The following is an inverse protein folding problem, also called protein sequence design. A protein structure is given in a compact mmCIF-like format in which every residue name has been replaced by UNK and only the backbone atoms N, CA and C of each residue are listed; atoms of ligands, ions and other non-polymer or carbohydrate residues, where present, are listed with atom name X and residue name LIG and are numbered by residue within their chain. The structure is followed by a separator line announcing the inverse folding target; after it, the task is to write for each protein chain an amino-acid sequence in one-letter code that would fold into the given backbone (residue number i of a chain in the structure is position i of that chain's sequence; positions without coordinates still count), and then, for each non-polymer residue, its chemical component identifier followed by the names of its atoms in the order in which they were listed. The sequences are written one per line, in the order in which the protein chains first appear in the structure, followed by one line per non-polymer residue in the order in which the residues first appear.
data_IF_943846119952
#
_entry.id   IF_943846119952
#
_cell.length_a   1.000
_cell.length_b   1.000
_cell.length_c   1.000
_cell.angle_alpha   90.00
_cell.angle_beta   90.00
_cell.angle_gamma   90.00
#
_symmetry.space_group_name_H-M   'P 1'
#
loop_
_entity.id
_entity.type
_entity.pdbx_description
1 polymer ?
#
# COMPACT_ATOMS: atom_id res chain seq x y z
N UNK A 1 -5.35 11.48 -17.87
CA UNK A 1 -5.77 10.66 -18.94
C UNK A 1 -5.62 9.56 -18.76
N UNK A 2 -6.83 8.44 -18.90
CA UNK A 2 -7.12 6.85 -18.90
C UNK A 2 -7.26 6.45 -20.22
N UNK A 3 -6.58 5.08 -19.80
CA UNK A 3 -6.78 4.11 -20.89
C UNK A 3 -7.15 2.54 -20.34
N UNK A 4 -7.88 1.76 -20.65
CA UNK A 4 -7.92 0.28 -20.63
C UNK A 4 -7.59 -0.32 -21.68
N UNK A 5 -7.43 -1.45 -21.67
CA UNK A 5 -6.71 -3.19 -22.67
C UNK A 5 -7.46 -4.09 -21.54
N UNK A 6 -8.02 -5.12 -22.58
CA UNK A 6 -8.19 -6.59 -22.50
C UNK A 6 -6.88 -7.21 -22.63
N UNK A 7 -6.82 -8.05 -21.49
CA UNK A 7 -5.49 -8.68 -21.21
C UNK A 7 -5.90 -10.44 -22.16
N UNK A 8 -6.89 -10.16 -21.92
CA UNK A 8 -7.65 -11.92 -22.25
C UNK A 8 -8.12 -12.60 -21.00
N UNK A 9 -8.48 -13.85 -20.72
CA UNK A 9 -8.92 -14.58 -20.05
C UNK A 9 -9.85 -13.84 -18.66
N UNK A 10 -10.45 -12.81 -18.56
CA UNK A 10 -11.41 -12.02 -18.27
C UNK A 10 -10.53 -10.98 -17.31
N UNK A 11 -9.13 -10.96 -17.57
CA UNK A 11 -7.83 -9.82 -17.30
C UNK A 11 -8.15 -8.73 -17.68
N UNK A 12 -8.46 -7.31 -17.16
CA UNK A 12 -8.33 -6.01 -17.81
C UNK A 12 -7.18 -5.36 -17.32
N UNK A 13 -6.65 -4.78 -17.90
CA UNK A 13 -5.42 -3.68 -17.01
C UNK A 13 -6.07 -1.86 -17.71
N UNK A 14 -6.33 -1.23 -16.87
CA UNK A 14 -6.08 0.32 -16.56
C UNK A 14 -5.12 1.14 -16.06
N UNK A 15 -5.05 2.06 -17.33
CA UNK A 15 -3.77 2.83 -17.06
C UNK A 15 -4.51 4.21 -17.43
N UNK A 16 -3.51 5.11 -16.05
CA UNK A 16 -4.03 6.48 -16.14
C UNK A 16 -2.68 7.07 -15.42
N UNK A 17 -2.98 8.34 -15.96
CA UNK A 17 -1.90 9.46 -15.50
C UNK A 17 -2.45 10.76 -15.12
N UNK A 18 -2.21 10.58 -14.01
CA UNK A 18 -2.65 11.47 -12.51
C UNK A 18 -1.40 12.56 -12.31
N UNK A 19 -0.88 13.36 -12.82
CA UNK A 19 0.08 14.51 -12.86
C UNK A 19 1.34 13.72 -13.52
N UNK A 20 2.14 13.49 -12.18
CA UNK A 20 3.25 12.96 -12.64
C UNK A 20 3.69 11.47 -12.36
N UNK A 21 2.64 11.29 -12.33
CA UNK A 21 2.69 9.50 -11.91
C UNK A 21 1.52 8.76 -12.69
N UNK A 22 2.08 7.33 -13.02
CA UNK A 22 1.11 6.31 -13.62
C UNK A 22 0.86 5.89 -12.80
N UNK A 23 -0.51 5.61 -12.90
CA UNK A 23 -1.36 4.61 -12.05
C UNK A 23 -1.61 3.17 -12.72
N UNK A 24 -1.43 1.82 -12.77
CA UNK A 24 -2.22 1.23 -13.50
C UNK A 24 -2.28 -0.09 -12.60
N UNK A 25 -3.98 -0.19 -12.83
CA UNK A 25 -4.78 -0.99 -11.69
C UNK A 25 -4.76 -2.24 -12.81
N UNK A 26 -4.75 -3.64 -12.53
CA UNK A 26 -5.37 -4.59 -12.94
C UNK A 26 -6.38 -5.17 -12.27
N UNK A 27 -7.51 -5.11 -13.26
CA UNK A 27 -8.76 -6.51 -12.58
C UNK A 27 -8.71 -7.26 -13.17
N UNK A 28 -8.91 -8.97 -12.46
CA UNK A 28 -9.32 -9.83 -13.35
C UNK A 28 -11.13 -10.23 -12.73
N UNK A 29 -11.85 -10.72 -13.16
CA UNK A 29 -12.84 -10.95 -13.30
C UNK A 29 -13.16 -12.82 -13.27
N UNK A 30 -13.22 -13.20 -12.52
CA UNK A 30 -13.49 -14.73 -12.19
C UNK A 30 -15.10 -15.36 -11.70
N UNK A 31 -15.33 -16.65 -11.81
CA UNK A 31 -16.83 -16.46 -11.64
C UNK A 31 -16.99 -16.66 -9.88
N UNK A 32 -17.67 -15.51 -9.66
CA UNK A 32 -17.85 -14.93 -8.61
C UNK A 32 -16.82 -14.18 -7.82
N UNK A 33 -16.16 -13.74 -8.14
CA UNK A 33 -14.83 -12.88 -7.38
C UNK A 33 -14.30 -11.96 -8.78
N UNK A 34 -14.23 -10.70 -8.61
CA UNK A 34 -13.33 -9.39 -8.91
C UNK A 34 -12.38 -9.40 -8.36
N UNK A 35 -10.64 -9.44 -8.41
CA UNK A 35 -10.01 -8.89 -8.06
C UNK A 35 -9.29 -8.35 -8.60
N UNK A 36 -8.87 -6.76 -8.06
CA UNK A 36 -8.24 -5.46 -8.24
C UNK A 36 -6.58 -5.70 -7.45
N UNK A 37 -5.84 -5.32 -8.29
CA UNK A 37 -4.44 -4.50 -7.93
C UNK A 37 -3.84 -3.75 -8.52
N UNK A 38 -3.36 -2.65 -7.86
CA UNK A 38 -3.32 -1.02 -8.06
C UNK A 38 -1.84 -1.26 -7.94
N UNK A 39 -1.10 -0.53 -8.57
CA UNK A 39 0.42 -0.25 -8.76
C UNK A 39 0.88 1.45 -9.02
N UNK A 40 1.75 1.95 -8.80
CA UNK A 40 1.82 3.56 -9.10
C UNK A 40 3.14 4.26 -9.73
N UNK A 41 3.97 4.42 -10.44
CA UNK A 41 5.20 4.71 -10.63
C UNK A 41 5.00 6.32 -11.55
N UNK A 42 6.71 6.80 -10.67
CA UNK A 42 6.66 8.26 -10.74
C UNK A 42 7.13 7.84 -12.63
N UNK A 43 6.64 8.52 -13.35
CA UNK A 43 6.96 8.19 -14.82
C UNK A 43 6.86 9.79 -16.10
N UNK A 44 6.23 10.72 -15.14
CA UNK A 44 5.59 12.16 -15.90
C UNK A 44 4.75 12.32 -16.32
N UNK A 45 4.81 13.17 -16.91
CA UNK A 45 3.22 13.33 -18.12
C UNK A 45 3.42 12.62 -19.06
N UNK A 46 2.59 11.68 -19.32
CA UNK A 46 2.19 11.35 -20.85
C UNK A 46 2.06 12.39 -21.76
N UNK A 47 3.03 12.29 -22.99
CA UNK A 47 2.72 12.97 -24.08
C UNK A 47 1.82 12.37 -25.57
N UNK A 48 1.87 11.20 -25.07
CA UNK A 48 1.00 10.32 -26.58
C UNK A 48 0.51 8.94 -25.35
N UNK A 49 -0.26 8.51 -26.39
CA UNK A 49 -1.27 7.37 -25.73
C UNK A 49 -0.42 6.10 -25.44
N UNK A 50 -0.73 5.61 -24.04
CA UNK A 50 0.56 4.22 -23.93
C UNK A 50 -0.27 3.19 -25.16
N UNK A 51 0.85 2.49 -25.07
CA UNK A 51 1.10 1.19 -26.07
C UNK A 51 1.22 0.10 -25.38
N UNK A 52 0.31 -1.44 -25.66
CA UNK A 52 0.69 -2.10 -24.80
C UNK A 52 1.25 -3.50 -25.86
N UNK A 53 2.13 -3.96 -25.76
CA UNK A 53 2.65 -5.22 -26.43
C UNK A 53 2.36 -6.38 -26.00
N UNK A 54 1.62 -7.41 -26.18
CA UNK A 54 1.84 -8.98 -25.98
C UNK A 54 3.26 -9.44 -26.26
N UNK A 55 4.43 -9.89 -25.97
CA UNK A 55 4.97 -11.22 -25.88
C UNK A 55 5.27 -12.46 -24.76
N UNK A 56 6.26 -13.23 -25.57
CA UNK A 56 5.99 -14.14 -24.51
C UNK A 56 6.42 -14.96 -23.54
N UNK A 57 6.84 -13.61 -22.80
CA UNK A 57 7.23 -13.29 -22.13
C UNK A 57 6.24 -12.70 -20.86
N UNK A 58 5.40 -12.17 -21.22
CA UNK A 58 4.47 -11.01 -20.63
C UNK A 58 3.69 -10.53 -21.42
N UNK A 59 3.14 -8.87 -20.91
CA UNK A 59 3.12 -8.00 -21.70
C UNK A 59 3.70 -6.45 -20.94
N UNK A 60 3.99 -5.90 -22.17
CA UNK A 60 4.69 -4.77 -22.15
C UNK A 60 4.11 -3.62 -22.24
N UNK A 61 4.52 -2.34 -21.33
CA UNK A 61 3.31 -1.53 -21.31
C UNK A 61 4.49 -0.24 -21.87
N UNK A 62 4.48 0.40 -22.99
CA UNK A 62 5.27 1.61 -23.27
C UNK A 62 4.49 2.69 -22.75
N UNK A 63 4.96 3.73 -22.66
CA UNK A 63 4.51 4.74 -21.91
C UNK A 63 5.69 6.08 -22.49
N UNK A 64 4.88 7.02 -23.10
CA UNK A 64 5.65 8.04 -23.72
C UNK A 64 5.41 9.31 -23.04
N UNK A 65 6.57 9.95 -22.39
CA UNK A 65 6.39 11.22 -21.45
C UNK A 65 6.77 12.11 -22.03
N UNK A 66 7.20 13.59 -21.42
CA UNK A 66 8.34 14.42 -21.67
C UNK A 66 9.85 13.92 -21.41
N UNK A 67 9.82 13.07 -20.38
CA UNK A 67 11.37 12.97 -19.99
C UNK A 67 11.77 11.57 -20.74
N UNK A 68 10.83 11.29 -21.54
CA UNK A 68 11.38 10.11 -22.76
C UNK A 68 10.95 8.57 -22.55
N UNK A 69 10.86 7.43 -23.31
CA UNK A 69 10.29 6.37 -22.87
C UNK A 69 10.27 5.86 -21.85
N UNK A 70 9.09 5.16 -21.42
CA UNK A 70 9.22 4.43 -19.54
C UNK A 70 8.72 3.09 -20.45
N UNK A 71 9.22 1.91 -19.97
CA UNK A 71 8.56 0.37 -20.00
C UNK A 71 8.30 -0.16 -18.98
N UNK A 72 6.99 -0.84 -18.75
CA UNK A 72 6.60 -1.36 -17.63
C UNK A 72 6.11 -3.04 -18.22
N UNK A 73 7.28 -4.47 -17.36
CA UNK A 73 5.91 -5.13 -17.50
C UNK A 73 5.82 -5.81 -16.41
N UNK A 74 4.17 -6.55 -17.77
CA UNK A 74 3.82 -7.29 -16.73
C UNK A 74 4.19 -8.72 -16.96
N UNK A 75 4.50 -9.32 -15.60
CA UNK A 75 3.82 -10.80 -15.80
C UNK A 75 3.22 -11.39 -14.91
N UNK A 76 2.52 -12.11 -15.34
CA UNK A 76 0.96 -12.58 -14.77
C UNK A 76 0.39 -11.25 -13.77
N UNK A 77 0.31 -11.37 -12.41
CA UNK A 77 -0.11 -10.00 -11.73
C UNK A 77 1.40 -9.46 -11.14
N UNK A 78 2.24 -9.11 -11.66
CA UNK A 78 3.46 -8.70 -11.17
C UNK A 78 3.44 -7.48 -12.19
N UNK A 79 3.54 -6.15 -11.79
CA UNK A 79 4.16 -4.78 -12.70
C UNK A 79 5.65 -4.90 -12.28
N UNK A 80 6.45 -4.16 -12.91
CA UNK A 80 8.14 -4.55 -12.73
C UNK A 80 8.52 -2.88 -14.09
N UNK A 81 8.88 -1.76 -13.55
CA UNK A 81 9.59 -0.71 -14.25
C UNK A 81 10.97 -1.45 -15.16
N UNK A 82 11.14 -1.58 -16.51
CA UNK A 82 12.23 -1.65 -17.10
C UNK A 82 13.08 -0.75 -17.78
N UNK A 83 14.17 -0.79 -17.21
CA UNK A 83 15.79 0.22 -17.43
C UNK A 83 15.82 0.32 -18.59
N UNK A 84 15.62 -0.61 -19.77
CA UNK A 84 15.43 -1.03 -21.02
C UNK A 84 14.56 -1.13 -21.97
N UNK A 85 14.67 -1.09 -22.97
CA UNK A 85 13.50 -1.21 -23.80
C UNK A 85 13.68 -2.49 -24.11
N UNK A 86 12.55 -2.93 -24.07
CA UNK A 86 12.69 -4.64 -24.37
C UNK A 86 12.59 -5.32 -26.23
N UNK A 87 12.80 -6.44 -26.50
CA UNK A 87 12.84 -6.70 -27.75
C UNK A 87 11.65 -6.58 -28.16
N UNK A 88 10.85 -5.95 -28.86
CA UNK A 88 9.33 -6.19 -29.20
C UNK A 88 9.33 -6.46 -30.60
N UNK A 89 10.20 -7.25 -31.17
CA UNK A 89 10.30 -7.70 -32.58
C UNK A 89 9.22 -8.63 -33.05
N UNK A 90 9.19 -9.53 -31.75
CA UNK A 90 7.94 -10.50 -32.00
C UNK A 90 6.33 -10.04 -31.02
N UNK A 91 6.67 -9.02 -30.61
CA UNK A 91 5.42 -8.52 -29.97
C UNK A 91 3.80 -8.13 -31.05
N UNK A 92 3.21 -8.51 -30.29
CA UNK A 92 1.88 -8.28 -31.03
C UNK A 92 1.00 -7.10 -29.86
N UNK A 93 0.64 -5.90 -30.73
CA UNK A 93 0.49 -4.61 -30.02
C UNK A 93 -1.33 -4.69 -30.24
N UNK A 94 -1.36 -4.67 -28.55
CA UNK A 94 -2.88 -4.84 -28.04
C UNK A 94 -4.23 -3.59 -28.40
N UNK A 95 -5.30 -4.04 -28.77
CA UNK A 95 -6.38 -2.68 -28.37
C UNK A 95 -6.35 -2.14 -27.26
N UNK A 96 -5.87 -0.91 -27.14
CA UNK A 96 -6.23 0.22 -26.41
C UNK A 96 -7.69 1.22 -26.47
N UNK A 97 -8.62 0.92 -25.65
CA UNK A 97 -9.29 1.93 -25.32
C UNK A 97 -9.28 2.78 -24.80
N UNK A 98 -9.78 4.10 -25.05
CA UNK A 98 -9.53 5.33 -24.42
C UNK A 98 -10.62 5.59 -23.76
N UNK A 99 -10.84 6.40 -22.37
CA UNK A 99 -12.11 7.33 -21.58
C UNK A 99 -12.54 6.12 -20.62
N UNK A 100 -12.06 5.56 -20.17
CA UNK A 100 -12.50 4.28 -19.05
C UNK A 100 -12.01 4.32 -17.75
N UNK A 101 -11.89 5.14 -16.92
CA UNK A 101 -11.79 5.17 -15.52
C UNK A 101 -12.07 3.90 -14.84
N UNK A 102 -11.89 3.29 -14.51
CA UNK A 102 -11.80 2.07 -13.24
C UNK A 102 -13.59 2.44 -12.83
N UNK A 103 -14.13 2.05 -13.18
CA UNK A 103 -15.66 1.55 -12.45
C UNK A 103 -15.02 1.06 -11.18
N UNK A 104 -14.97 1.89 -9.71
CA UNK A 104 -14.49 1.50 -8.58
C UNK A 104 -13.94 2.63 -7.74
N UNK A 105 -13.40 3.81 -8.07
CA UNK A 105 -13.03 4.86 -7.29
C UNK A 105 -14.06 6.32 -7.24
N UNK A 106 -14.65 6.36 -7.46
CA UNK A 106 -15.45 7.37 -7.83
C UNK A 106 -16.55 6.65 -6.63
N UNK A 107 -16.14 6.91 -5.35
CA UNK A 107 -17.99 7.62 -4.00
C UNK A 107 -18.57 8.55 -5.28
N UNK A 108 -19.73 7.65 -5.68
CA UNK A 108 -20.48 8.56 -6.23
C UNK A 108 -20.70 10.27 -5.66
N UNK A 109 -20.65 11.45 -6.88
CA UNK A 109 -20.64 12.36 -6.14
C UNK A 109 -21.84 12.45 -5.42
N UNK A 110 -22.18 12.80 -4.05
CA UNK A 110 -23.19 13.20 -3.15
C UNK A 110 -23.77 14.06 -3.92
N UNK A 111 -24.94 13.67 -4.88
CA UNK A 111 -25.93 14.66 -5.12
C UNK A 111 -26.18 15.94 -4.26
N UNK A 112 -26.16 16.88 -4.61
CA UNK A 112 -26.39 18.37 -4.08
C UNK A 112 -27.88 18.25 -3.77
N UNK A 113 -27.45 17.33 -2.14
CA UNK A 113 -29.18 17.76 -1.32
C UNK A 113 -30.06 18.73 -2.45
N UNK A 114 -31.47 18.50 -2.78
CA UNK A 114 -32.00 19.12 -3.83
C UNK A 114 -32.67 20.06 -2.77
N UNK A 115 -32.51 21.38 -3.00
CA UNK A 115 -33.22 22.84 -2.31
C UNK A 115 -33.60 22.38 -1.00
N UNK A 116 -32.73 22.70 -0.38
CA UNK A 116 -33.43 23.03 0.98
C UNK A 116 -33.72 24.24 0.87
N UNK A 117 -35.36 24.41 1.25
CA UNK A 117 -35.96 25.60 1.50
C UNK A 117 -35.81 26.66 1.98
N UNK A 118 -35.55 27.80 1.52
CA UNK A 118 -34.58 29.22 2.87
C UNK A 118 -35.45 28.32 4.20
N UNK A 119 -34.50 28.65 5.01
CA UNK A 119 -34.70 28.10 6.46
C UNK A 119 -34.90 29.51 6.68
N UNK A 120 -35.98 29.61 7.86
CA UNK A 120 -36.46 31.26 8.43
C UNK A 120 -35.43 31.30 9.45
N UNK A 121 -34.86 32.88 9.24
CA UNK A 121 -33.83 33.00 10.12
C UNK A 121 -34.47 32.82 11.78
N UNK A 122 -33.77 32.10 12.26
CA UNK A 122 -34.06 31.77 13.91
C UNK A 122 -32.96 32.86 14.64
N UNK A 123 -34.28 32.77 15.63
CA UNK A 123 -33.59 34.12 16.36
C UNK A 123 -32.57 33.67 17.48
N UNK A 124 -32.00 35.20 17.60
CA UNK A 124 -30.50 34.60 18.19
C UNK A 124 -30.86 34.42 19.60
N UNK A 125 -29.87 32.75 19.59
CA UNK A 125 -30.02 32.36 21.06
C UNK A 125 -29.18 32.90 22.07
N UNK A 126 -30.17 32.74 22.98
CA UNK A 126 -29.10 33.52 24.34
C UNK A 126 -28.05 32.61 24.63
N UNK A 127 -26.84 32.88 24.97
CA UNK A 127 -25.71 32.43 25.78
C UNK A 127 -26.58 31.20 26.47
N UNK A 128 -25.35 30.07 26.13
CA UNK A 128 -25.83 28.97 27.18
C UNK A 128 -24.38 29.05 27.98
N UNK A 129 -25.52 28.88 29.09
CA UNK A 129 -24.17 28.54 30.60
C UNK A 129 -23.46 27.54 30.24
N UNK A 130 -21.92 27.50 30.43
CA UNK A 130 -20.69 26.66 29.94
C UNK A 130 -21.49 25.44 31.42
N UNK A 131 -21.57 24.65 30.77
CA UNK A 131 -21.85 22.76 30.70
C UNK A 131 -20.26 22.84 31.68
N UNK A 132 -21.42 22.23 33.08
CA UNK A 132 -20.26 21.18 33.74
C UNK A 132 -19.74 20.26 33.28
N UNK A 133 -18.25 19.65 33.50
CA UNK A 133 -17.46 18.81 33.05
C UNK A 133 -18.20 17.80 33.15
N UNK A 134 -18.52 16.95 32.44
CA UNK A 134 -19.18 15.39 32.74
C UNK A 134 -18.22 14.31 33.50
N UNK A 135 -18.43 13.95 34.49
CA UNK A 135 -17.95 13.27 34.91
C UNK A 135 -17.98 11.79 34.20
N UNK A 136 -16.40 10.92 34.95
CA UNK A 136 -15.51 9.93 33.82
C UNK A 136 -16.26 9.11 33.76
N UNK A 137 -17.00 8.52 32.88
CA UNK A 137 -17.39 7.26 32.41
C UNK A 137 -17.03 5.61 32.95
N UNK A 138 -17.61 5.45 34.05
CA UNK A 138 -17.42 4.17 34.63
C UNK A 138 -17.18 2.70 33.02
N UNK A 139 -16.09 1.74 33.69
CA UNK A 139 -15.61 1.07 32.40
C UNK A 139 -16.57 0.04 32.13
N UNK A 140 -17.39 0.10 30.90
CA UNK A 140 -18.07 -0.58 30.31
C UNK A 140 -17.62 -2.10 30.02
N UNK A 141 -18.29 -2.71 31.26
CA UNK A 141 -17.61 -4.96 30.84
C UNK A 141 -18.98 -5.44 29.97
N UNK A 142 -18.45 -5.71 29.13
CA UNK A 142 -19.53 -6.76 27.89
C UNK A 142 -18.61 -8.24 28.51
N UNK A 143 -18.90 -9.40 28.74
CA UNK A 143 -18.63 -10.24 29.73
C UNK A 143 -17.40 -10.39 30.09
N UNK A 144 -16.70 -11.53 29.33
CA UNK A 144 -14.92 -11.37 29.92
C UNK A 144 -13.83 -10.33 29.21
N UNK A 145 -14.70 -9.41 28.94
CA UNK A 145 -14.00 -8.41 28.06
C UNK A 145 -13.73 -7.06 29.17
N UNK A 146 -12.70 -7.02 29.96
CA UNK A 146 -12.50 -5.51 30.54
C UNK A 146 -11.63 -4.35 30.14
N UNK A 147 -11.83 -3.48 29.75
CA UNK A 147 -11.48 -2.00 29.22
C UNK A 147 -11.43 -1.54 30.40
N UNK A 148 -9.95 -0.79 30.80
CA UNK A 148 -9.30 0.16 31.91
C UNK A 148 -9.00 1.71 31.20
N UNK A 149 -9.57 2.53 31.61
CA UNK A 149 -9.01 3.84 31.29
C UNK A 149 -8.02 4.26 31.53
N UNK A 150 -7.13 3.15 32.51
CA UNK A 150 -5.61 4.22 32.75
C UNK A 150 -4.73 2.90 32.69
N UNK A 151 -3.51 2.89 32.57
CA UNK A 151 -3.15 2.97 31.29
C UNK A 151 -3.74 1.94 30.34
N UNK A 152 -4.20 2.13 29.14
CA UNK A 152 -5.14 1.55 28.07
C UNK A 152 -4.87 -0.34 28.40
N UNK A 153 -5.28 -1.23 28.89
CA UNK A 153 -5.01 -2.22 29.16
C UNK A 153 -6.22 -2.96 28.66
N UNK A 154 -5.90 -4.26 27.32
CA UNK A 154 -7.35 -4.92 26.82
C UNK A 154 -6.61 -6.05 27.81
N UNK A 155 -7.80 -6.79 28.45
CA UNK A 155 -7.81 -7.81 28.97
C UNK A 155 -8.70 -9.01 28.06
N UNK A 156 -8.12 -10.25 27.96
CA UNK A 156 -9.02 -10.91 27.16
C UNK A 156 -8.73 -12.57 28.19
N UNK A 157 -9.80 -12.73 28.97
CA UNK A 157 -9.22 -14.05 29.38
C UNK A 157 -7.93 -13.90 30.27
N UNK A 158 -7.05 -15.16 29.76
CA UNK A 158 -5.44 -15.16 30.33
C UNK A 158 -4.52 -14.28 29.68
N UNK A 159 -4.95 -13.58 28.80
CA UNK A 159 -4.07 -12.49 27.90
C UNK A 159 -4.18 -11.50 27.90
N UNK A 160 -3.38 -10.87 28.74
CA UNK A 160 -2.80 -9.21 29.29
C UNK A 160 -2.13 -7.99 27.96
N UNK A 161 -2.58 -7.46 27.44
CA UNK A 161 -1.58 -6.59 26.33
C UNK A 161 -1.80 -5.29 27.18
N UNK A 162 -0.55 -4.13 27.58
CA UNK A 162 -0.27 -3.57 28.47
C UNK A 162 0.39 -2.95 27.60
N UNK A 163 0.01 -1.81 26.75
CA UNK A 163 0.98 -0.82 26.07
C UNK A 163 0.96 0.73 26.57
N UNK A 164 1.96 1.16 27.52
CA UNK A 164 2.30 2.13 28.67
C UNK A 164 3.53 1.86 29.08
N UNK A 165 4.80 1.97 28.38
CA UNK A 165 5.78 3.30 28.58
C UNK A 165 6.74 3.15 27.42
N UNK A 166 6.78 4.32 27.11
CA UNK A 166 7.38 4.65 25.78
C UNK A 166 8.77 5.60 26.65
N UNK A 167 9.05 5.06 27.65
CA UNK A 167 10.31 5.63 28.10
C UNK A 167 11.31 4.30 28.13
N UNK A 168 11.59 3.71 27.63
CA UNK A 168 12.98 2.72 27.48
C UNK A 168 13.63 3.13 25.84
N UNK A 169 14.18 3.77 25.82
CA UNK A 169 15.28 3.75 24.40
C UNK A 169 15.68 2.56 24.59
N UNK A 170 15.90 1.79 23.07
CA UNK A 170 16.61 1.32 22.81
C UNK A 170 18.14 1.29 22.59
N UNK A 171 18.97 1.49 23.44
CA UNK A 171 20.54 2.04 23.18
C UNK A 171 20.56 1.18 24.96
N UNK A 172 21.23 -0.28 24.28
CA UNK A 172 22.48 -0.58 25.50
C UNK A 172 21.93 -0.73 26.63
N UNK A 173 21.73 -2.37 27.09
CA UNK A 173 22.72 -3.61 28.19
C UNK A 173 22.52 -4.69 27.74
N UNK A 174 23.15 -5.48 27.16
CA UNK A 174 24.72 -5.74 27.79
C UNK A 174 24.99 -5.78 28.71
N UNK A 175 24.46 -6.80 29.68
CA UNK A 175 25.74 -7.59 30.55
C UNK A 175 24.77 -8.96 31.05
N UNK A 176 25.43 -9.97 31.69
CA UNK A 176 26.43 -10.56 31.00
C UNK A 176 26.32 -12.07 30.32
N UNK A 177 26.75 -12.21 29.66
CA UNK A 177 28.44 -13.16 29.00
C UNK A 177 28.72 -12.67 28.38
N UNK A 178 30.26 -13.05 29.23
CA UNK A 178 31.43 -12.49 28.62
C UNK A 178 31.78 -13.64 27.26
N UNK A 179 31.51 -13.14 25.83
CA UNK A 179 31.78 -13.67 24.79
C UNK A 179 32.28 -12.27 23.69
N UNK A 180 33.41 -11.96 23.17
CA UNK A 180 33.56 -11.10 22.29
C UNK A 180 32.85 -11.52 21.14
N UNK A 181 31.29 -10.49 20.76
CA UNK A 181 30.92 -11.00 19.50
C UNK A 181 31.35 -11.08 18.52
N UNK A 182 31.97 -11.98 17.54
CA UNK A 182 32.25 -12.03 16.43
C UNK A 182 31.47 -11.79 15.42
N UNK A 183 31.76 -10.72 14.28
CA UNK A 183 30.95 -11.03 12.89
C UNK A 183 31.44 -11.24 11.90
N UNK A 184 30.46 -11.41 11.11
CA UNK A 184 31.04 -12.35 9.51
C UNK A 184 31.76 -10.89 8.91
N UNK A 185 33.18 -11.44 8.75
CA UNK A 185 33.89 -10.63 7.41
C UNK A 185 32.94 -10.35 6.17
N UNK A 186 31.92 -10.99 5.97
CA UNK A 186 31.64 -11.43 4.47
C UNK A 186 30.58 -10.13 4.41
N UNK A 187 29.84 -10.18 5.15
CA UNK A 187 28.54 -9.37 5.44
C UNK A 187 27.62 -8.37 6.73
N UNK A 188 29.09 -8.92 7.40
CA UNK A 188 28.64 -7.80 8.80
C UNK A 188 27.88 -8.24 9.29
N UNK A 189 26.71 -9.32 9.64
CA UNK A 189 25.83 -9.92 10.64
C UNK A 189 26.75 -10.54 11.72
N UNK A 190 25.91 -10.20 13.01
CA UNK A 190 26.49 -10.85 14.15
C UNK A 190 26.40 -12.20 14.41
N UNK A 191 27.65 -13.14 14.25
CA UNK A 191 27.61 -14.47 14.57
C UNK A 191 28.24 -14.99 16.02
N UNK A 192 27.43 -16.34 16.43
CA UNK A 192 28.17 -16.48 17.80
C UNK A 192 29.54 -17.14 17.46
N UNK A 193 30.67 -17.07 18.36
CA UNK A 193 31.73 -18.27 18.41
C UNK A 193 31.81 -19.66 17.87
N UNK A 194 30.61 -20.10 18.35
CA UNK A 194 30.36 -21.68 18.13
C UNK A 194 29.52 -21.87 16.13
N UNK A 195 29.66 -20.76 15.80
CA UNK A 195 29.02 -20.81 14.18
C UNK A 195 30.23 -20.98 13.01
N UNK A 196 29.91 -22.58 12.58
CA UNK A 196 31.38 -22.53 11.34
C UNK A 196 30.91 -22.03 10.09
N UNK A 197 29.29 -21.31 10.02
CA UNK A 197 29.16 -20.59 8.82
C UNK A 197 28.42 -19.69 9.37
N UNK A 198 28.22 -18.46 8.50
CA UNK A 198 27.32 -17.33 9.12
C UNK A 198 26.07 -17.88 8.15
N UNK A 199 24.84 -17.51 9.16
CA UNK A 199 23.61 -18.18 8.88
C UNK A 199 22.75 -16.94 7.35
N UNK A 200 23.43 -15.96 7.63
CA UNK A 200 23.11 -15.05 6.32
C UNK A 200 23.73 -15.16 4.97
N UNK A 201 25.01 -15.62 4.84
CA UNK A 201 25.70 -15.90 3.99
C UNK A 201 26.23 -16.62 3.33
N UNK A 202 25.94 -17.82 4.23
CA UNK A 202 27.10 -18.82 4.35
C UNK A 202 28.31 -19.29 4.15
N UNK A 203 29.27 -18.18 4.19
CA UNK A 203 30.56 -18.29 4.51
C UNK A 203 31.03 -18.82 5.53
N UNK A 204 31.93 -20.02 5.20
CA UNK A 204 32.87 -20.23 6.45
C UNK A 204 33.57 -19.11 7.43
N UNK A 205 32.99 -19.47 8.63
CA UNK A 205 33.67 -18.65 10.01
C UNK A 205 34.93 -19.41 10.30
N UNK A 206 35.97 -18.87 9.93
CA UNK A 206 37.37 -19.87 10.68
C UNK A 206 37.09 -19.35 12.18
N UNK A 207 37.15 -19.97 13.09
CA UNK A 207 37.02 -19.48 14.62
C UNK A 207 38.06 -19.54 14.84
#
# INVERSE_FOLDING_TARGET
MAYTCELGSGQRIYLENVGEHTAVTLASSGAGQQQQSGSQFTTGAWTAPPALFRTPQGVVIQLTTAQGSHHLQLQGNQLGVMSQSPALGNAQQMQMSAGVAMPGNTMPPMQPMGSAQPMQPMQPMQPMEPMQPMQPMQPMKMGNMEMNASPMQMRMGNMEMQMGNAASSHTASSAASAGKAKFCSQCGTPVQPSDRFCANCGHQLHT
#
